data_IF_071413586005
#
_entry.id   IF_071413586005
#
_cell.length_a   1.000
_cell.length_b   1.000
_cell.length_c   1.000
_cell.angle_alpha   90.00
_cell.angle_beta   90.00
_cell.angle_gamma   90.00
#
_symmetry.space_group_name_H-M   'P 1'
#
loop_
_entity.id
_entity.type
_entity.pdbx_description
1 polymer ?
#
# COMPACT_ATOMS: atom_id res chain seq x y z
N UNK A 1 -27.17 26.94 -11.38
CA UNK A 1 -26.61 25.64 -11.69
C UNK A 1 -25.25 26.05 -12.66
N UNK A 2 -24.25 26.22 -11.78
CA UNK A 2 -22.67 26.78 -13.11
C UNK A 2 -22.10 25.19 -13.22
N UNK A 3 -22.17 25.00 -14.37
CA UNK A 3 -21.40 23.91 -15.03
C UNK A 3 -19.89 23.98 -14.59
N UNK A 4 -19.93 22.76 -13.91
CA UNK A 4 -18.31 22.62 -13.56
C UNK A 4 -17.86 21.99 -14.80
N UNK A 5 -17.22 22.82 -15.49
CA UNK A 5 -16.30 22.53 -16.60
C UNK A 5 -14.93 21.59 -15.87
N UNK A 6 -15.41 20.42 -16.56
CA UNK A 6 -14.46 18.89 -15.94
C UNK A 6 -13.35 19.63 -17.19
N UNK A 7 -11.85 20.31 -16.66
CA UNK A 7 -10.86 20.17 -17.30
C UNK A 7 -10.58 19.01 -17.17
N UNK A 8 -10.44 17.64 -17.94
CA UNK A 8 -10.16 16.50 -18.62
C UNK A 8 -8.55 17.37 -18.93
N UNK A 9 -7.41 17.24 -17.93
CA UNK A 9 -6.16 17.02 -18.48
C UNK A 9 -5.74 15.74 -19.15
N UNK A 10 -6.72 15.77 -20.56
CA UNK A 10 -5.96 14.70 -21.04
C UNK A 10 -3.93 14.91 -21.04
N UNK A 11 -3.52 14.48 -20.21
CA UNK A 11 -2.06 14.28 -19.81
C UNK A 11 -1.61 13.28 -21.26
N UNK A 12 -1.41 13.87 -22.46
CA UNK A 12 -0.66 13.44 -23.31
C UNK A 12 0.30 12.31 -23.03
N UNK A 13 -0.22 10.96 -22.82
CA UNK A 13 0.59 10.10 -22.33
C UNK A 13 1.18 9.28 -23.73
N UNK A 14 2.41 10.12 -23.77
CA UNK A 14 3.47 9.92 -24.74
C UNK A 14 3.56 8.39 -24.43
N UNK A 15 3.78 7.47 -25.26
CA UNK A 15 4.00 6.56 -25.12
C UNK A 15 5.69 6.04 -24.79
N UNK A 16 5.98 7.04 -23.68
CA UNK A 16 7.38 7.17 -23.52
C UNK A 16 7.57 6.07 -22.44
N UNK A 17 7.95 4.89 -23.04
CA UNK A 17 8.66 4.27 -22.33
C UNK A 17 7.81 3.14 -21.54
N UNK A 18 6.95 2.43 -21.73
CA UNK A 18 6.28 1.94 -20.93
C UNK A 18 7.15 0.52 -20.92
N UNK A 19 8.13 0.37 -21.19
CA UNK A 19 9.24 -0.69 -21.31
C UNK A 19 9.86 -0.55 -19.61
N UNK A 20 9.84 0.00 -19.29
CA UNK A 20 10.25 -0.15 -17.75
C UNK A 20 9.57 0.22 -16.81
N UNK A 21 8.19 0.31 -16.57
CA UNK A 21 7.25 0.32 -15.90
C UNK A 21 6.56 -0.64 -15.32
N UNK A 22 6.86 -0.95 -13.94
CA UNK A 22 6.11 -1.83 -13.36
C UNK A 22 4.87 -1.95 -13.06
N UNK A 23 3.72 -3.03 -12.98
CA UNK A 23 2.26 -2.82 -12.14
C UNK A 23 2.47 -3.33 -10.93
N UNK A 24 1.33 -2.82 -9.79
CA UNK A 24 1.49 -3.21 -8.90
C UNK A 24 -0.08 -3.39 -8.62
N UNK A 25 -0.60 -4.23 -8.65
CA UNK A 25 -2.39 -5.43 -7.67
C UNK A 25 -2.38 -5.13 -6.43
N UNK A 26 -3.34 -4.53 -5.69
CA UNK A 26 -3.51 -5.22 -4.01
C UNK A 26 -5.21 -4.86 -3.98
N UNK A 27 -5.32 -6.47 -3.06
CA UNK A 27 -6.58 -6.59 -2.94
C UNK A 27 -6.96 -6.63 -1.06
N UNK A 28 -7.14 -6.14 -0.47
CA UNK A 28 -7.59 -5.97 1.29
C UNK A 28 -9.43 -6.56 1.02
N UNK A 29 -9.54 -7.31 1.99
CA UNK A 29 -10.56 -7.62 2.64
C UNK A 29 -10.63 -7.41 4.08
N UNK A 30 -11.38 -6.39 4.92
CA UNK A 30 -11.12 -5.92 6.35
C UNK A 30 -12.78 -6.46 6.88
N UNK A 31 -12.60 -7.77 7.43
CA UNK A 31 -13.34 -7.96 8.43
C UNK A 31 -13.32 -7.25 9.68
N UNK A 32 -14.42 -6.47 10.07
CA UNK A 32 -14.59 -6.03 11.69
C UNK A 32 -14.65 -7.70 12.34
N UNK A 33 -13.88 -7.62 13.78
CA UNK A 33 -13.99 -9.16 14.67
C UNK A 33 -14.47 -8.81 15.99
N UNK A 34 -14.15 -7.74 16.31
CA UNK A 34 -14.72 -6.62 17.66
C UNK A 34 -14.74 -5.71 17.60
N UNK A 35 -15.72 -4.81 18.33
CA UNK A 35 -15.07 -3.25 18.20
C UNK A 35 -13.56 -3.03 18.65
N UNK A 36 -13.36 -2.00 17.57
CA UNK A 36 -11.66 -1.75 17.14
C UNK A 36 -10.95 -2.44 17.14
N UNK A 37 -11.02 -3.72 16.64
CA UNK A 37 -10.47 -4.77 16.18
C UNK A 37 -10.83 -5.18 14.81
N UNK A 38 -9.84 -5.14 13.72
CA UNK A 38 -10.48 -5.66 12.54
C UNK A 38 -9.18 -6.71 11.83
N UNK A 39 -9.58 -7.52 11.52
CA UNK A 39 -9.17 -8.69 10.43
C UNK A 39 -8.55 -8.21 9.06
N UNK A 40 -7.62 -7.78 8.64
CA UNK A 40 -7.36 -7.53 7.30
C UNK A 40 -7.01 -9.03 6.53
N UNK A 41 -7.47 -9.48 5.40
CA UNK A 41 -7.01 -10.29 4.60
C UNK A 41 -5.99 -9.54 2.98
N UNK A 42 -4.64 -9.47 3.04
CA UNK A 42 -3.90 -8.56 2.18
C UNK A 42 -3.53 -9.61 1.27
N UNK A 43 -3.54 -9.26 -0.15
CA UNK A 43 -2.86 -9.99 -1.38
C UNK A 43 -2.22 -9.14 -2.29
N UNK A 44 -1.34 -9.15 -2.97
CA UNK A 44 -0.67 -8.10 -3.92
C UNK A 44 0.03 -8.92 -4.66
N UNK A 45 -0.12 -8.34 -6.16
CA UNK A 45 0.82 -9.02 -7.12
C UNK A 45 1.76 -7.67 -7.73
N UNK A 46 2.59 -8.18 -8.49
CA UNK A 46 3.59 -7.09 -9.21
C UNK A 46 4.13 -8.30 -10.52
N UNK A 47 3.80 -7.01 -11.25
CA UNK A 47 3.94 -7.53 -12.86
C UNK A 47 5.66 -6.85 -13.52
N UNK A 48 6.02 -7.57 -13.72
CA UNK A 48 7.59 -7.28 -14.85
C UNK A 48 7.48 -5.72 -15.65
N UNK A 49 7.94 -5.34 -15.93
CA UNK A 49 7.92 -3.89 -17.10
C UNK A 49 7.28 -4.70 -18.38
N UNK A 50 6.28 -3.53 -18.95
CA UNK A 50 5.68 -3.95 -20.22
C UNK A 50 4.76 -4.78 -19.69
N UNK A 51 4.17 -5.49 -18.52
CA UNK A 51 3.13 -6.39 -18.35
C UNK A 51 3.58 -7.94 -19.02
N UNK A 52 5.14 -8.40 -18.85
CA UNK A 52 5.64 -9.37 -19.16
C UNK A 52 5.50 -10.39 -18.79
N UNK A 53 4.41 -11.04 -17.60
CA UNK A 53 4.14 -11.59 -16.59
C UNK A 53 4.24 -10.85 -14.99
N UNK A 54 3.92 -12.26 -13.80
CA UNK A 54 4.41 -11.64 -12.57
C UNK A 54 5.44 -11.88 -11.68
N UNK A 55 6.09 -11.22 -11.59
CA UNK A 55 7.35 -11.39 -10.73
C UNK A 55 7.29 -11.58 -9.42
N UNK A 56 6.21 -11.08 -8.66
CA UNK A 56 5.90 -10.91 -6.80
C UNK A 56 4.70 -11.27 -6.99
N UNK A 57 4.24 -12.01 -5.66
CA UNK A 57 3.18 -12.52 -5.17
C UNK A 57 3.28 -12.37 -3.34
N UNK A 58 2.53 -12.15 -2.96
CA UNK A 58 2.45 -12.38 -1.45
C UNK A 58 0.53 -12.40 -1.12
N UNK A 59 0.86 -12.45 0.35
CA UNK A 59 -0.96 -12.76 0.45
C UNK A 59 -0.23 -13.02 1.93
N UNK A 60 -1.59 -12.43 2.81
CA UNK A 60 -2.18 -12.67 4.21
C UNK A 60 -2.31 -11.65 5.35
N UNK A 61 -2.66 -12.29 6.11
CA UNK A 61 -3.47 -11.72 7.40
C UNK A 61 -2.64 -10.34 8.39
N UNK A 62 -3.23 -9.64 8.40
CA UNK A 62 -3.13 -7.77 9.31
C UNK A 62 -3.94 -7.75 10.54
N UNK A 63 -3.88 -7.93 11.48
CA UNK A 63 -4.53 -7.51 12.78
C UNK A 63 -3.97 -6.22 13.07
N UNK A 64 -5.40 -5.89 12.93
CA UNK A 64 -5.74 -3.90 13.02
C UNK A 64 -6.51 -3.37 14.81
N UNK A 65 -5.59 -2.54 15.27
CA UNK A 65 -6.24 -2.83 16.41
C UNK A 65 -6.05 -0.84 16.96
N UNK A 66 -7.42 -0.38 16.78
CA UNK A 66 -8.05 1.07 17.38
C UNK A 66 -7.54 1.35 19.24
N UNK A 67 -6.28 1.10 19.76
CA UNK A 67 -6.07 1.78 20.26
C UNK A 67 -6.05 3.42 21.05
N UNK A 68 -6.29 3.84 20.05
CA UNK A 68 -6.94 5.29 20.63
C UNK A 68 -7.73 5.54 18.93
N UNK A 69 -8.39 6.95 19.43
CA UNK A 69 -9.08 7.49 18.14
C UNK A 69 -7.99 7.81 17.06
N UNK A 70 -6.59 7.92 17.14
CA UNK A 70 -5.66 8.29 16.91
C UNK A 70 -4.52 7.44 16.13
N UNK A 71 -4.89 6.21 16.92
CA UNK A 71 -3.44 5.64 16.74
C UNK A 71 -4.13 3.72 16.80
N UNK A 72 -3.94 2.98 15.70
CA UNK A 72 -4.18 1.98 15.58
C UNK A 72 -2.46 1.15 14.86
N UNK A 73 -2.98 0.06 16.37
CA UNK A 73 -1.96 -0.89 16.29
C UNK A 73 -2.04 -1.76 15.16
N UNK A 74 -0.69 -1.94 14.56
CA UNK A 74 -0.58 -2.93 13.48
C UNK A 74 0.15 -4.82 13.39
N UNK A 75 -0.36 -5.56 13.43
CA UNK A 75 0.48 -6.41 13.55
C UNK A 75 0.38 -7.61 12.17
N UNK A 76 1.38 -8.14 11.86
CA UNK A 76 0.45 -9.22 10.37
C UNK A 76 1.77 -10.00 9.96
N UNK A 77 1.39 -10.88 9.25
CA UNK A 77 2.41 -11.71 8.25
C UNK A 77 2.20 -11.50 7.16
N UNK A 78 3.11 -12.16 5.77
CA UNK A 78 3.03 -12.56 4.40
C UNK A 78 3.93 -13.94 4.55
N UNK A 79 3.09 -14.41 3.67
CA UNK A 79 3.88 -15.34 2.82
C UNK A 79 4.59 -13.93 1.23
N UNK A 80 5.43 -14.51 0.86
CA UNK A 80 5.98 -13.99 -0.52
C UNK A 80 6.40 -15.10 -1.53
N UNK A 81 5.99 -14.74 -2.54
CA UNK A 81 7.08 -15.69 -3.56
C UNK A 81 7.55 -14.49 -4.37
N UNK A 82 8.61 -14.68 -4.87
CA UNK A 82 9.47 -13.48 -6.21
C UNK A 82 10.14 -14.54 -7.32
N UNK A 83 10.25 -14.21 -7.95
CA UNK A 83 11.33 -14.43 -8.95
C UNK A 83 12.63 -13.89 -9.12
N UNK A 84 13.18 -15.14 -9.07
CA UNK A 84 14.56 -15.13 -9.22
C UNK A 84 15.32 -14.62 -10.14
N UNK A 85 15.88 -13.70 -10.93
CA UNK A 85 16.53 -13.14 -12.19
C UNK A 85 17.50 -13.91 -13.03
N UNK A 86 18.06 -15.31 -11.88
CA UNK A 86 18.84 -15.93 -12.67
C UNK A 86 18.70 -16.85 -13.36
N UNK A 87 17.38 -17.75 -12.95
CA UNK A 87 16.79 -18.87 -13.57
C UNK A 87 15.08 -18.50 -13.33
N UNK A 88 14.17 -17.84 -13.41
CA UNK A 88 13.29 -17.51 -13.17
C UNK A 88 11.95 -18.33 -12.33
N UNK A 89 12.97 -18.92 -11.45
CA UNK A 89 12.30 -19.86 -10.42
C UNK A 89 11.86 -18.88 -8.93
N UNK A 90 10.98 -18.93 -9.01
CA UNK A 90 9.79 -18.66 -7.68
C UNK A 90 10.59 -19.17 -6.04
N UNK A 91 10.98 -18.08 -5.43
CA UNK A 91 11.56 -17.89 -3.86
C UNK A 91 10.88 -17.80 -3.42
N UNK A 92 10.48 -18.38 -2.09
CA UNK A 92 9.59 -18.62 -0.71
C UNK A 92 9.91 -17.34 0.05
N UNK A 93 9.44 -16.76 0.94
CA UNK A 93 9.92 -15.93 2.00
C UNK A 93 8.83 -15.68 2.72
N UNK A 94 8.92 -15.62 4.11
CA UNK A 94 7.79 -15.27 4.96
C UNK A 94 8.22 -13.75 5.58
N UNK A 95 7.47 -12.97 5.85
CA UNK A 95 7.26 -11.61 7.05
C UNK A 95 6.25 -10.88 7.77
N UNK A 96 6.78 -11.30 8.61
CA UNK A 96 6.39 -10.96 10.35
C UNK A 96 6.48 -9.25 10.24
N UNK A 97 5.54 -8.60 10.64
CA UNK A 97 5.76 -7.15 10.91
C UNK A 97 5.06 -6.46 12.35
N UNK A 98 5.18 -6.04 12.66
CA UNK A 98 4.30 -5.05 13.56
C UNK A 98 4.70 -3.53 13.55
N UNK A 99 3.65 -2.61 14.16
CA UNK A 99 4.10 -1.33 14.13
C UNK A 99 2.96 -0.90 14.59
N UNK A 100 2.49 1.17 14.16
CA UNK A 100 1.26 1.77 14.63
C UNK A 100 1.19 2.45 13.23
N UNK A 101 0.06 3.30 12.98
CA UNK A 101 -0.75 3.88 12.34
C UNK A 101 -1.00 5.17 13.07
N UNK A 102 -0.78 6.87 12.79
CA UNK A 102 -0.97 7.44 13.99
C UNK A 102 -2.16 8.51 12.76
N UNK A 103 -3.14 8.92 12.88
CA UNK A 103 -3.71 10.31 12.47
C UNK A 103 -3.05 11.21 12.92
N UNK A 104 -2.33 12.16 12.90
CA UNK A 104 -1.07 13.14 13.10
C UNK A 104 -2.43 14.75 13.15
N UNK A 105 -2.75 14.74 11.49
CA UNK A 105 -4.03 16.01 11.75
C UNK A 105 -4.89 15.60 10.94
N UNK A 106 -6.24 16.11 11.40
CA UNK A 106 -7.11 16.04 10.42
C UNK A 106 -8.13 17.24 10.33
N UNK A 107 -8.48 17.54 9.51
CA UNK A 107 -9.34 18.76 9.21
C UNK A 107 -10.57 18.34 8.37
N UNK A 108 -11.69 19.62 8.08
CA UNK A 108 -12.80 18.97 7.28
C UNK A 108 -12.55 18.53 5.74
N UNK A 109 -11.15 18.97 5.10
CA UNK A 109 -10.96 18.49 4.06
C UNK A 109 -9.71 17.66 3.68
N UNK A 110 -8.71 17.86 4.69
CA UNK A 110 -7.33 16.82 4.71
C UNK A 110 -7.36 15.97 6.05
N UNK A 111 -6.70 15.04 5.20
CA UNK A 111 -5.82 14.48 6.69
C UNK A 111 -4.70 14.38 6.65
N UNK A 112 -3.68 13.96 7.51
CA UNK A 112 -2.12 13.65 7.12
C UNK A 112 -2.00 12.02 8.81
N UNK A 113 -1.57 11.12 8.32
CA UNK A 113 -1.23 10.17 9.00
C UNK A 113 0.02 9.75 8.33
N UNK A 114 0.69 8.80 9.81
CA UNK A 114 2.02 8.40 9.63
C UNK A 114 1.94 6.91 10.37
N UNK A 115 2.61 6.20 9.32
CA UNK A 115 2.44 4.64 9.65
C UNK A 115 4.42 4.09 9.97
N UNK A 116 4.35 3.90 11.06
CA UNK A 116 5.89 2.96 11.52
C UNK A 116 5.29 1.54 11.14
N UNK A 117 6.32 1.14 10.83
CA UNK A 117 6.77 -0.89 10.90
C UNK A 117 7.68 -1.01 11.13
N UNK A 118 7.75 -2.03 11.79
CA UNK A 118 9.36 -3.10 11.95
C UNK A 118 8.84 -4.41 11.36
N UNK A 119 9.73 -4.73 10.54
CA UNK A 119 9.58 -5.63 9.83
C UNK A 119 10.79 -7.03 9.94
N UNK A 120 10.24 -8.24 9.95
CA UNK A 120 11.06 -9.25 10.12
C UNK A 120 11.48 -9.97 8.33
N UNK A 121 12.09 -10.02 8.01
CA UNK A 121 12.09 -10.82 6.14
C UNK A 121 13.04 -11.83 6.40
N UNK A 122 12.13 -13.12 6.56
CA UNK A 122 12.64 -14.50 6.51
C UNK A 122 12.73 -14.54 5.14
N UNK A 123 13.83 -15.34 4.17
CA UNK A 123 13.81 -15.74 2.92
C UNK A 123 14.99 -17.10 2.89
N UNK A 124 14.21 -18.40 2.16
CA UNK A 124 14.35 -19.65 1.55
C UNK A 124 15.77 -19.46 0.79
N UNK A 125 16.17 -18.30 0.01
CA UNK A 125 17.72 -18.09 -0.40
C UNK A 125 18.12 -16.86 -0.36
N UNK A 126 18.28 -16.47 0.93
CA UNK A 126 19.12 -15.04 1.27
C UNK A 126 18.64 -14.98 2.95
N UNK A 127 19.64 -14.42 3.65
CA UNK A 127 20.42 -13.89 4.82
C UNK A 127 18.56 -13.63 5.30
N UNK A 128 18.14 -13.83 6.38
CA UNK A 128 17.66 -12.58 7.21
C UNK A 128 17.68 -11.44 7.37
N UNK A 129 16.40 -10.52 7.24
CA UNK A 129 17.27 -9.29 7.65
C UNK A 129 15.94 -8.16 8.49
N UNK A 130 16.32 -7.51 9.43
CA UNK A 130 15.37 -6.90 9.92
C UNK A 130 14.64 -5.27 9.03
N UNK A 131 13.81 -4.36 8.54
CA UNK A 131 13.81 -3.69 7.93
C UNK A 131 12.64 -2.70 8.73
N UNK A 132 12.83 -1.32 8.79
CA UNK A 132 11.85 -0.41 9.45
C UNK A 132 11.24 0.42 8.12
N UNK A 133 10.42 1.07 8.47
CA UNK A 133 9.51 1.79 7.36
C UNK A 133 8.58 2.88 8.14
N UNK A 134 9.23 4.18 8.11
CA UNK A 134 8.17 5.42 8.06
C UNK A 134 7.42 5.78 6.85
N UNK A 135 6.50 5.99 6.73
CA UNK A 135 5.57 6.68 5.70
C UNK A 135 4.66 7.65 6.24
N UNK A 136 4.52 8.96 5.79
CA UNK A 136 4.01 9.96 5.83
C UNK A 136 3.16 9.98 4.40
N UNK A 137 1.41 10.14 4.54
CA UNK A 137 0.32 10.41 3.46
C UNK A 137 -0.25 11.39 3.87
N UNK A 138 -0.75 12.43 3.08
CA UNK A 138 -1.57 13.41 3.04
C UNK A 138 -2.55 13.42 2.47
N UNK A 139 -4.17 12.94 2.59
CA UNK A 139 -5.47 12.86 1.12
C UNK A 139 -5.85 14.14 1.62
N UNK A 140 -7.47 13.96 0.52
CA UNK A 140 -8.03 14.60 0.15
C UNK A 140 -9.24 13.95 0.93
N UNK A 141 -10.31 14.88 1.95
CA UNK A 141 -11.75 14.36 2.48
C UNK A 141 -12.79 14.42 1.29
N UNK A 142 -12.71 13.69 0.09
CA UNK A 142 -13.57 13.89 -0.96
C UNK A 142 -14.15 12.67 -1.89
N UNK A 143 -15.00 13.04 -2.81
CA UNK A 143 -15.93 11.64 -3.33
C UNK A 143 -14.93 10.93 -3.99
N UNK A 144 -13.70 11.97 -4.50
CA UNK A 144 -12.38 11.55 -5.54
C UNK A 144 -11.34 12.33 -4.68
N UNK A 145 -10.58 11.39 -4.05
CA UNK A 145 -9.57 11.70 -2.85
C UNK A 145 -8.46 11.95 -3.35
N UNK A 146 -7.95 13.01 -4.04
CA UNK A 146 -6.04 12.93 -4.12
C UNK A 146 -5.25 12.65 -3.45
N UNK A 147 -4.39 11.70 -2.99
CA UNK A 147 -3.52 11.39 -1.88
C UNK A 147 -2.03 11.80 -2.95
N UNK A 148 -0.83 12.27 -1.76
CA UNK A 148 0.59 11.75 -1.92
C UNK A 148 0.91 11.04 -0.93
N UNK A 149 2.22 10.45 -0.56
CA UNK A 149 2.23 9.28 0.31
C UNK A 149 3.99 9.54 0.18
N UNK A 150 4.98 9.52 1.39
CA UNK A 150 6.36 9.12 1.24
C UNK A 150 6.85 8.22 2.36
N UNK A 151 7.31 7.34 1.94
CA UNK A 151 8.06 6.12 2.37
C UNK A 151 9.45 5.95 2.55
N UNK A 152 10.11 6.00 3.59
CA UNK A 152 11.07 5.51 3.79
C UNK A 152 11.60 4.01 4.23
N UNK A 153 12.47 3.92 3.88
CA UNK A 153 13.11 2.22 4.14
C UNK A 153 14.39 2.44 4.81
N UNK A 154 14.33 1.54 6.14
CA UNK A 154 16.38 1.36 6.81
C UNK A 154 16.51 0.26 6.93
N UNK A 155 16.83 -0.52 7.00
CA UNK A 155 18.08 -1.49 7.19
C UNK A 155 19.18 -1.76 8.48
N UNK A 156 19.66 -2.85 8.69
CA UNK A 156 20.91 -2.91 9.31
C UNK A 156 21.67 -1.64 9.12
N UNK A 157 21.95 -1.53 7.69
CA UNK A 157 23.34 -0.64 6.83
C UNK A 157 22.64 0.56 6.64
N UNK A 158 21.64 1.19 7.52
CA UNK A 158 21.15 2.40 7.27
C UNK A 158 20.22 2.53 6.31
N UNK A 159 19.89 3.85 5.68
CA UNK A 159 18.85 4.44 4.26
C UNK A 159 18.97 3.16 3.76
N UNK A 160 17.84 2.50 3.05
CA UNK A 160 17.81 1.71 1.87
C UNK A 160 17.26 1.71 0.92
N UNK A 161 16.08 2.57 0.86
CA UNK A 161 15.09 2.97 -0.02
C UNK A 161 14.46 3.94 0.12
N UNK A 162 13.80 4.95 -0.52
CA UNK A 162 12.41 5.86 -0.54
C UNK A 162 11.62 5.90 -1.36
N UNK A 163 10.33 5.81 -1.33
CA UNK A 163 8.98 5.80 -2.29
C UNK A 163 8.12 6.88 -1.91
N UNK A 164 8.15 7.61 -3.13
CA UNK A 164 6.61 8.56 -3.31
C UNK A 164 6.11 8.10 -4.23
N UNK A 165 4.70 8.12 -3.65
CA UNK A 165 3.43 8.08 -4.37
C UNK A 165 2.46 9.09 -4.61
N UNK A 166 1.80 9.27 -5.65
CA UNK A 166 0.58 10.01 -5.74
C UNK A 166 -0.56 9.26 -6.67
N UNK A 167 -1.76 9.79 -6.27
CA UNK A 167 -2.58 9.15 -6.83
C UNK A 167 -3.94 9.55 -6.65
N UNK A 168 -4.38 8.90 -7.10
CA UNK A 168 -6.72 9.34 -6.55
C UNK A 168 -7.46 8.08 -5.68
N UNK A 169 -7.85 8.12 -5.17
CA UNK A 169 -8.75 7.39 -3.76
C UNK A 169 -10.25 7.72 -4.22
N UNK A 170 -11.10 6.63 -4.80
CA UNK A 170 -12.26 6.75 -5.06
C UNK A 170 -13.33 5.41 -4.39
N UNK A 171 -14.00 6.01 -3.62
CA UNK A 171 -15.45 5.14 -3.17
C UNK A 171 -16.32 5.24 -3.44
N UNK A 172 -16.79 4.12 -4.85
CA UNK A 172 -18.33 4.52 -5.40
C UNK A 172 -19.23 3.67 -4.41
N UNK A 173 -18.69 2.91 -3.70
CA UNK A 173 -19.86 2.64 -2.80
C UNK A 173 -19.33 2.04 -1.39
N UNK A 174 -20.18 2.53 -0.22
CA UNK A 174 -19.85 2.79 0.98
C UNK A 174 -18.66 1.55 1.77
N UNK A 175 -18.94 0.05 1.02
CA UNK A 175 -18.18 -1.09 1.09
C UNK A 175 -16.64 -0.92 0.19
N UNK A 176 -16.43 -0.03 -0.81
CA UNK A 176 -15.67 -0.62 -1.64
C UNK A 176 -14.60 0.94 -1.75
N UNK A 177 -13.65 0.46 -1.91
CA UNK A 177 -11.99 1.80 -1.67
C UNK A 177 -11.40 0.98 -2.88
N UNK A 178 -11.47 1.91 -3.89
CA UNK A 178 -10.17 2.02 -5.26
C UNK A 178 -9.29 2.92 -5.27
N UNK A 179 -8.09 2.47 -5.08
CA UNK A 179 -6.81 3.38 -4.95
C UNK A 179 -6.28 3.46 -6.61
N UNK A 180 -6.05 4.55 -7.35
CA UNK A 180 -5.33 4.20 -8.46
C UNK A 180 -4.07 5.39 -8.08
N UNK A 181 -2.97 4.90 -8.27
CA UNK A 181 -2.00 6.09 -8.44
C UNK A 181 -0.69 5.61 -9.23
N UNK A 182 0.51 6.14 -8.92
CA UNK A 182 1.72 6.02 -9.37
C UNK A 182 3.01 6.08 -8.39
N UNK A 183 4.20 4.98 -8.59
CA UNK A 183 4.70 5.10 -7.57
C UNK A 183 6.06 5.09 -8.11
N UNK A 184 7.59 6.40 -7.53
CA UNK A 184 9.00 5.73 -8.00
C UNK A 184 9.35 5.55 -6.41
N UNK A 185 10.44 4.36 -6.85
CA UNK A 185 11.29 3.70 -5.76
C UNK A 185 12.30 4.16 -5.72
N UNK A 186 13.07 5.34 -5.11
CA UNK A 186 14.56 5.41 -5.34
C UNK A 186 15.54 4.63 -4.51
N UNK A 187 16.48 4.00 -4.81
CA UNK A 187 16.98 2.52 -4.11
C UNK A 187 18.72 3.39 -3.61
N UNK A 188 19.21 2.58 -2.54
CA UNK A 188 20.71 2.71 -2.11
C UNK A 188 21.40 2.35 -3.22
N UNK A 189 22.68 2.69 -4.01
CA UNK A 189 23.52 1.82 -4.66
C UNK A 189 23.40 0.16 -4.09
N UNK A 190 23.85 -0.96 -4.74
CA UNK A 190 23.77 -2.00 -4.37
C UNK A 190 22.36 -2.76 -4.28
N UNK A 191 21.31 -1.89 -4.00
CA UNK A 191 20.14 -2.71 -3.63
C UNK A 191 19.31 -3.07 -5.12
N UNK A 192 19.36 -2.09 -5.87
CA UNK A 192 19.33 -2.40 -7.08
C UNK A 192 18.84 -1.23 -7.99
N UNK A 193 18.09 -1.44 -9.09
CA UNK A 193 17.45 -0.28 -9.74
C UNK A 193 16.59 0.49 -9.17
N UNK A 194 16.47 1.79 -9.87
CA UNK A 194 15.08 2.56 -9.53
C UNK A 194 13.93 1.97 -9.71
N UNK A 195 12.45 2.29 -9.24
CA UNK A 195 11.78 1.69 -9.86
C UNK A 195 10.57 2.39 -10.48
N UNK A 196 9.71 2.37 -11.22
CA UNK A 196 8.75 3.13 -11.67
C UNK A 196 7.49 2.05 -11.86
N UNK A 197 6.12 2.41 -11.42
CA UNK A 197 5.04 1.23 -10.57
C UNK A 197 3.85 1.92 -10.94
N UNK A 198 3.03 1.20 -11.82
CA UNK A 198 1.70 1.75 -11.71
C UNK A 198 0.55 0.98 -10.30
N UNK A 199 0.28 1.64 -9.27
CA UNK A 199 -0.82 1.09 -8.15
C UNK A 199 -2.46 1.17 -8.63
N UNK A 200 -2.61 0.12 -8.24
CA UNK A 200 -4.13 -0.36 -8.10
C UNK A 200 -4.33 -1.03 -6.95
N UNK A 201 -5.20 -0.46 -6.18
CA UNK A 201 -5.75 -1.22 -5.01
C UNK A 201 -7.10 -1.31 -4.37
N UNK A 202 -7.41 -2.46 -4.19
CA UNK A 202 -8.87 -2.70 -4.26
C UNK A 202 -9.30 -2.85 -2.39
N UNK A 203 -10.25 -2.00 -2.45
CA UNK A 203 -10.13 -2.56 -0.63
C UNK A 203 -11.95 -2.68 -0.28
N UNK A 204 -12.22 -3.81 0.42
CA UNK A 204 -13.70 -3.91 0.64
C UNK A 204 -13.38 -3.90 2.53
N UNK A 205 -14.64 -3.08 2.75
CA UNK A 205 -14.51 -2.99 4.08
C UNK A 205 -16.10 -3.63 4.14
N UNK A 206 -16.36 -4.67 5.42
CA UNK A 206 -17.74 -4.97 5.53
C UNK A 206 -18.05 -4.07 6.05
N UNK A 207 -19.04 -3.35 6.37
CA UNK A 207 -20.13 -2.82 7.31
C UNK A 207 -20.25 -3.15 8.04
N UNK A 208 -19.95 -2.77 9.08
CA UNK A 208 -20.67 -3.32 10.43
C UNK A 208 -21.92 -2.54 10.88
N UNK A 209 -23.01 -3.53 10.42
CA UNK A 209 -23.87 -2.73 10.57
C UNK A 209 -24.07 -2.40 12.01
N UNK A 210 -23.91 -1.25 12.76
CA UNK A 210 -24.40 -0.81 13.93
C UNK A 210 -26.08 -1.97 14.11
N UNK A 211 -26.38 -2.60 14.66
CA UNK A 211 -27.34 -2.86 14.82
C UNK A 211 -28.09 -1.44 15.77
N UNK A 212 -28.98 -1.05 15.14
CA UNK A 212 -29.91 0.25 15.20
C UNK A 212 -30.60 -0.24 16.71
N UNK A 213 -30.13 0.44 17.80
CA UNK A 213 -30.66 -0.18 19.04
C UNK A 213 -32.00 0.14 19.17
N UNK A 214 -32.88 1.21 18.09
CA UNK A 214 -33.99 1.19 18.45
C UNK A 214 -35.41 0.43 17.36
N UNK A 215 -35.23 -0.88 17.36
CA UNK A 215 -36.06 -1.69 16.53
C UNK A 215 -36.44 -2.71 16.92
#
# INVERSE_FOLDING_TARGET
>A
MRPIAFVLCAAAVYPLWAADVETQHALDVTLPVRPKLELILHSRIRTQPGGLGFYQFRAGPIVAWDATPRVTLLSGYYYAQQERKIDSDFIGGHRLFGGAEIAVAETRRWAFDQRFLAERLLSDAAPDFNRYRLRSRLSAKTYIAPYTSHEFFFDAQGWRSNRHSAGVRWSPLPAIQIDLGYLYEHRRAGVGPDRHMWLTSIHFKKSSRRADPDL
#
